data_IF_193078840070
#
_entry.id   IF_193078840070
#
_cell.length_a   1.000
_cell.length_b   1.000
_cell.length_c   1.000
_cell.angle_alpha   90.00
_cell.angle_beta   90.00
_cell.angle_gamma   90.00
#
_symmetry.space_group_name_H-M   'P 1'
#
loop_
_entity.id
_entity.type
_entity.pdbx_description
1 polymer ?
#
# COMPACT_ATOMS: atom_id res chain seq x y z
N UNK A 1 20.42 -7.53 -19.90
CA UNK A 1 19.08 -7.03 -19.53
C UNK A 1 18.48 -5.53 -19.10
N UNK A 2 17.76 -5.34 -20.14
CA UNK A 2 17.05 -3.59 -19.95
C UNK A 2 15.74 -3.81 -18.96
N UNK A 3 16.87 -2.60 -17.81
CA UNK A 3 15.72 -3.22 -16.18
C UNK A 3 15.42 -1.85 -15.90
N UNK A 4 14.44 -1.70 -16.68
CA UNK A 4 13.86 -0.35 -16.91
C UNK A 4 12.89 -0.50 -15.32
N UNK A 5 13.45 0.13 -14.71
CA UNK A 5 13.14 0.44 -12.90
C UNK A 5 11.47 1.18 -13.31
N UNK A 6 10.71 0.70 -13.33
CA UNK A 6 9.13 1.66 -12.75
C UNK A 6 9.32 1.81 -11.48
N UNK A 7 8.80 2.89 -11.39
CA UNK A 7 8.58 3.68 -10.03
C UNK A 7 7.50 2.82 -9.26
N UNK A 8 7.64 2.04 -8.34
CA UNK A 8 6.36 1.43 -8.11
C UNK A 8 6.29 2.54 -6.64
N UNK A 9 4.81 2.61 -6.45
CA UNK A 9 3.68 2.98 -5.14
C UNK A 9 2.95 2.31 -4.35
N UNK A 10 3.46 1.76 -2.92
CA UNK A 10 2.67 1.03 -2.01
C UNK A 10 2.49 1.47 -0.91
N UNK A 11 1.79 2.09 -0.32
CA UNK A 11 1.35 2.85 0.90
C UNK A 11 1.23 2.10 1.61
N UNK A 12 1.78 1.91 3.29
CA UNK A 12 1.26 1.16 4.32
C UNK A 12 0.60 1.46 4.63
N UNK A 13 -0.38 0.28 5.15
CA UNK A 13 -1.67 0.16 5.94
C UNK A 13 -1.44 -0.18 7.30
N UNK A 14 -0.28 -0.54 7.83
CA UNK A 14 0.16 0.24 9.41
C UNK A 14 -0.42 1.99 9.80
N UNK A 15 -0.59 2.98 9.17
CA UNK A 15 -1.00 3.88 9.52
C UNK A 15 -2.32 4.14 8.90
N UNK A 16 -3.17 3.30 8.73
CA UNK A 16 -4.36 3.78 8.37
C UNK A 16 -5.37 3.31 9.73
N UNK A 17 -6.96 4.44 9.31
CA UNK A 17 -8.27 3.89 10.12
C UNK A 17 -8.64 2.49 10.28
N UNK A 18 -8.00 1.36 10.99
CA UNK A 18 -8.82 -0.01 10.72
C UNK A 18 -10.16 -0.04 11.11
N UNK A 19 -10.53 0.80 11.33
CA UNK A 19 -12.45 1.09 11.79
C UNK A 19 -13.10 1.24 10.37
N UNK A 20 -11.96 1.47 9.57
CA UNK A 20 -12.89 2.19 7.96
C UNK A 20 -11.39 1.77 7.01
N UNK A 21 -11.13 0.60 7.20
CA UNK A 21 -9.82 -0.47 6.36
C UNK A 21 -10.41 0.15 4.74
N UNK A 22 -11.65 -0.58 4.71
CA UNK A 22 -12.31 -0.36 3.06
C UNK A 22 -12.34 0.89 2.22
N UNK A 23 -12.39 1.96 3.45
CA UNK A 23 -12.38 3.41 2.72
C UNK A 23 -10.73 3.83 2.39
N UNK A 24 -10.03 3.41 3.42
CA UNK A 24 -8.82 3.34 3.09
C UNK A 24 -8.41 3.37 1.21
N UNK A 25 -8.48 1.82 1.80
CA UNK A 25 -8.07 0.85 0.49
C UNK A 25 -8.58 1.45 -0.65
N UNK A 26 -9.79 1.71 -1.07
CA UNK A 26 -10.25 2.38 -2.35
C UNK A 26 -10.29 3.61 -2.63
N UNK A 27 -9.81 4.62 -1.28
CA UNK A 27 -9.28 5.71 -1.70
C UNK A 27 -7.88 5.89 -2.65
N UNK A 28 -7.17 5.51 -2.22
CA UNK A 28 -5.90 4.54 -2.73
C UNK A 28 -5.57 3.55 -3.77
N UNK A 29 -6.45 3.02 -4.12
CA UNK A 29 -6.33 1.99 -5.06
C UNK A 29 -5.89 1.95 -6.96
N UNK A 30 -6.69 3.30 -6.98
CA UNK A 30 -6.18 3.85 -8.10
C UNK A 30 -5.03 4.35 -8.33
N UNK A 31 -3.91 4.87 -7.13
CA UNK A 31 -3.32 5.58 -7.47
C UNK A 31 -1.66 4.50 -6.85
N UNK A 32 -2.29 2.86 -6.54
CA UNK A 32 -0.95 2.30 -5.82
C UNK A 32 -0.86 1.28 -6.51
N UNK A 33 0.20 1.19 -6.72
CA UNK A 33 0.76 -0.40 -7.25
C UNK A 33 0.31 -1.33 -6.79
N UNK A 34 0.85 -1.25 -5.18
CA UNK A 34 0.54 -2.53 -3.97
C UNK A 34 0.01 -1.83 -2.72
N UNK A 35 -0.44 -2.63 -2.00
CA UNK A 35 -0.36 -2.36 -0.80
C UNK A 35 0.91 -3.01 0.18
N UNK A 36 1.76 -1.88 1.35
CA UNK A 36 2.57 -2.63 1.93
C UNK A 36 2.01 -3.18 3.37
N UNK A 37 2.04 -3.84 3.62
CA UNK A 37 1.41 -4.67 4.98
C UNK A 37 2.61 -4.94 5.73
N UNK A 38 3.04 -4.32 6.97
CA UNK A 38 3.76 -4.66 7.88
C UNK A 38 2.94 -5.39 9.09
N UNK A 39 4.26 -6.52 9.18
CA UNK A 39 3.90 -7.44 9.98
C UNK A 39 4.87 -7.80 11.01
N UNK A 40 4.53 -7.51 12.53
CA UNK A 40 5.19 -7.77 13.67
C UNK A 40 4.80 -8.60 14.59
N UNK A 41 5.44 -9.54 15.53
CA UNK A 41 5.01 -10.36 16.12
C UNK A 41 5.73 -10.37 17.65
N UNK A 42 6.08 -8.64 17.83
CA UNK A 42 6.54 -8.27 19.10
C UNK A 42 7.11 -7.66 19.29
#
# INVERSE_FOLDING_TARGET
>A
MNMNKEIKIAPSILGADYGNLNEYLKKYESFSDWFHVDVMDG
#
